data_IF_787859274888
#
_entry.id   IF_787859274888
#
_cell.length_a   1.000
_cell.length_b   1.000
_cell.length_c   1.000
_cell.angle_alpha   90.00
_cell.angle_beta   90.00
_cell.angle_gamma   90.00
#
_symmetry.space_group_name_H-M   'P 1'
#
loop_
_entity.id
_entity.type
_entity.pdbx_description
1 polymer ?
#
# COMPACT_ATOMS: atom_id res chain seq x y z
N UNK A 1 11.47 -4.14 -15.86
CA UNK A 1 12.90 -4.25 -15.04
C UNK A 1 12.11 -5.27 -14.59
N UNK A 2 13.57 -6.14 -13.58
CA UNK A 2 13.18 -7.17 -12.81
C UNK A 2 14.40 -6.89 -11.42
N UNK A 3 14.15 -6.76 -10.40
CA UNK A 3 15.22 -7.08 -9.43
C UNK A 3 14.67 -8.34 -8.33
N UNK A 4 15.95 -8.82 -7.78
CA UNK A 4 15.59 -9.89 -6.96
C UNK A 4 16.26 -10.45 -6.04
N UNK A 5 16.37 -11.15 -4.97
CA UNK A 5 17.38 -11.70 -3.64
C UNK A 5 17.24 -13.20 -2.99
N UNK A 6 17.53 -13.73 -2.75
CA UNK A 6 17.22 -15.05 -2.11
C UNK A 6 16.90 -14.69 -0.63
N UNK A 7 16.22 -15.09 -0.01
CA UNK A 7 15.65 -14.82 1.89
C UNK A 7 16.96 -15.81 2.20
N UNK A 8 17.74 -15.18 3.42
CA UNK A 8 19.07 -15.53 3.93
C UNK A 8 18.67 -17.08 4.72
N UNK A 9 17.02 -17.56 5.29
CA UNK A 9 16.95 -18.28 5.71
C UNK A 9 16.27 -19.71 5.18
N UNK A 10 16.54 -19.51 3.48
CA UNK A 10 15.89 -20.43 2.95
C UNK A 10 16.51 -20.32 1.36
N UNK A 11 17.51 -21.00 0.46
CA UNK A 11 17.45 -20.95 -0.43
C UNK A 11 16.55 -21.21 -1.68
N UNK A 12 15.75 -21.39 -1.73
CA UNK A 12 14.30 -21.77 -2.59
C UNK A 12 13.65 -20.63 -1.85
N UNK A 13 13.50 -19.65 -1.19
CA UNK A 13 12.97 -18.59 -0.75
C UNK A 13 13.73 -17.65 -2.21
N UNK A 14 12.58 -16.62 -2.57
CA UNK A 14 13.02 -15.59 -3.35
C UNK A 14 11.96 -14.62 -3.51
N UNK A 15 12.68 -13.16 -2.93
CA UNK A 15 11.73 -11.61 -3.12
C UNK A 15 11.78 -11.88 -4.61
N UNK A 16 10.91 -10.98 -5.41
CA UNK A 16 11.28 -10.67 -6.65
C UNK A 16 10.42 -9.44 -7.03
N UNK A 17 10.97 -8.31 -7.43
CA UNK A 17 10.43 -7.13 -7.55
C UNK A 17 9.96 -7.49 -9.05
N UNK A 18 8.70 -6.92 -9.89
CA UNK A 18 8.38 -6.68 -11.21
C UNK A 18 7.65 -5.04 -11.51
N UNK A 19 7.96 -4.83 -12.53
CA UNK A 19 7.00 -3.62 -13.17
C UNK A 19 5.22 -3.48 -12.30
N UNK A 20 4.59 -4.50 -12.38
CA UNK A 20 3.32 -4.99 -11.75
C UNK A 20 2.98 -5.23 -10.07
N UNK A 21 4.50 -5.36 -9.49
CA UNK A 21 4.30 -5.69 -8.04
C UNK A 21 5.65 -6.54 -7.28
N UNK A 22 5.74 -7.21 -6.26
CA UNK A 22 5.93 -7.89 -5.67
C UNK A 22 5.66 -9.39 -5.67
N UNK A 23 6.69 -10.26 -6.02
CA UNK A 23 6.45 -11.94 -5.54
C UNK A 23 7.12 -11.90 -4.33
N UNK A 24 6.47 -12.41 -2.87
CA UNK A 24 6.32 -12.74 -1.70
C UNK A 24 7.16 -14.63 -1.56
N UNK A 25 7.96 -14.44 -1.13
CA UNK A 25 8.38 -15.92 -0.49
C UNK A 25 6.94 -16.88 0.13
N UNK A 26 6.76 -17.90 -0.42
CA UNK A 26 5.12 -18.33 -0.39
C UNK A 26 3.94 -17.58 -0.94
N UNK A 27 3.73 -16.78 -1.05
CA UNK A 27 2.77 -15.89 -1.40
C UNK A 27 2.30 -16.54 -2.95
N UNK A 28 1.20 -17.17 -2.63
CA UNK A 28 -0.02 -17.80 -3.94
C UNK A 28 0.00 -16.75 -5.00
N UNK A 29 -0.02 -15.34 -4.98
CA UNK A 29 -0.61 -14.08 -5.79
C UNK A 29 0.28 -13.02 -5.94
N UNK A 30 0.60 -11.95 -6.35
CA UNK A 30 1.44 -11.18 -6.43
C UNK A 30 1.29 -10.24 -6.08
N UNK A 31 1.86 -9.42 -4.92
CA UNK A 31 1.40 -8.33 -4.02
C UNK A 31 1.54 -6.92 -4.85
N UNK A 32 0.43 -6.73 -5.24
CA UNK A 32 0.40 -5.10 -6.44
C UNK A 32 1.27 -3.81 -5.56
N UNK A 33 1.93 -2.91 -6.19
CA UNK A 33 3.10 -1.86 -5.33
C UNK A 33 1.55 -0.68 -4.61
N UNK A 34 0.80 -0.74 -5.31
CA UNK A 34 -0.86 -0.03 -4.77
C UNK A 34 -1.24 -0.47 -3.21
N UNK A 35 -1.23 -2.43 -3.32
CA UNK A 35 -2.01 -3.04 -2.16
C UNK A 35 -0.37 -2.85 -1.10
N UNK A 36 0.66 -2.40 -1.27
CA UNK A 36 1.62 -2.07 0.22
C UNK A 36 1.33 -0.80 0.97
N UNK A 37 1.13 -1.09 1.83
CA UNK A 37 0.94 0.35 2.88
C UNK A 37 2.26 0.73 2.91
N UNK A 38 3.22 -0.39 3.49
CA UNK A 38 4.68 0.08 3.60
C UNK A 38 5.57 -0.51 3.44
N UNK A 39 6.82 0.06 2.59
CA UNK A 39 8.05 -1.49 2.57
C UNK A 39 9.36 0.06 3.79
N UNK A 40 9.86 -1.20 4.60
CA UNK A 40 10.93 -0.50 4.80
C UNK A 40 12.02 -1.45 4.32
N UNK A 41 13.66 -0.80 4.39
CA UNK A 41 14.73 -1.39 4.41
C UNK A 41 15.58 -0.84 5.56
N UNK A 42 16.22 -1.71 6.57
CA UNK A 42 16.80 -1.39 7.87
C UNK A 42 18.49 -1.99 7.15
N UNK A 43 18.95 -2.53 6.19
CA UNK A 43 20.44 -2.63 5.69
C UNK A 43 20.72 -4.08 5.63
N UNK A 44 19.68 -5.33 5.92
CA UNK A 44 19.94 -5.79 6.03
C UNK A 44 18.72 -6.85 5.82
N UNK A 45 17.21 -6.45 6.18
CA UNK A 45 16.32 -6.65 6.30
C UNK A 45 14.82 -5.91 5.70
N UNK A 46 14.16 -6.24 5.04
CA UNK A 46 12.97 -5.95 3.96
C UNK A 46 11.66 -5.90 4.93
N UNK A 47 11.42 -5.05 4.84
CA UNK A 47 9.90 -5.32 5.78
C UNK A 47 8.18 -4.80 5.13
N UNK A 48 7.95 -5.47 4.69
CA UNK A 48 6.90 -5.05 4.05
C UNK A 48 5.67 -5.27 5.01
N UNK A 49 4.77 -4.13 4.99
CA UNK A 49 3.15 -4.02 5.30
C UNK A 49 2.20 -4.18 4.48
N UNK A 50 1.33 -5.28 4.38
CA UNK A 50 0.53 -4.83 2.86
C UNK A 50 -0.61 -4.35 3.35
N UNK A 51 -1.86 -3.90 2.60
CA UNK A 51 -3.14 -3.34 2.91
C UNK A 51 -3.55 -4.94 2.72
N UNK A 52 -4.73 -4.34 4.25
CA UNK A 52 -5.84 -5.63 4.10
C UNK A 52 -7.12 -4.81 3.84
N UNK A 53 -7.97 -5.11 3.37
CA UNK A 53 -9.34 -5.10 3.01
C UNK A 53 -10.00 -4.91 4.00
N UNK A 54 -10.58 -3.61 4.92
CA UNK A 54 -11.59 -3.87 6.12
C UNK A 54 -12.92 -4.20 5.50
N UNK A 55 -13.42 -2.75 4.55
CA UNK A 55 -14.94 -3.03 4.11
C UNK A 55 -14.61 -2.87 2.53
N UNK A 56 -15.18 -2.65 1.91
CA UNK A 56 -15.56 -2.27 0.31
C UNK A 56 -17.03 -1.56 0.47
N UNK A 57 -16.53 0.07 0.21
CA UNK A 57 -17.57 0.76 -0.44
C UNK A 57 -17.95 1.05 -1.69
N UNK A 58 -18.59 2.06 -1.93
CA UNK A 58 -18.95 2.87 -3.01
C UNK A 58 -17.57 3.71 -3.24
N UNK A 59 -17.57 3.82 -4.95
CA UNK A 59 -15.96 4.14 -5.11
C UNK A 59 -14.59 4.19 -4.26
N UNK A 60 -14.73 3.87 -3.28
CA UNK A 60 -13.79 3.44 -2.54
C UNK A 60 -13.32 2.20 -1.15
N UNK A 61 -12.10 1.53 -1.14
CA UNK A 61 -11.85 0.89 -0.35
C UNK A 61 -10.98 1.41 0.90
N UNK A 62 -11.65 0.49 2.33
CA UNK A 62 -11.26 1.24 3.44
C UNK A 62 -10.60 -0.16 3.85
N UNK A 63 -8.96 0.53 4.08
CA UNK A 63 -7.89 -0.55 4.08
C UNK A 63 -7.64 -0.47 5.59
N UNK A 64 -6.88 -1.32 6.09
CA UNK A 64 -5.98 -1.32 7.25
C UNK A 64 -4.61 -2.35 7.24
N UNK A 65 -3.69 -2.13 7.83
CA UNK A 65 -2.51 -2.44 8.05
C UNK A 65 -2.94 -4.06 8.16
N UNK A 66 -2.05 -3.98 7.46
CA UNK A 66 -2.31 -6.25 7.38
C UNK A 66 -0.89 -6.54 7.81
N UNK A 67 -1.21 -7.78 8.56
CA UNK A 67 0.56 -8.00 9.15
C UNK A 67 1.67 -8.46 8.19
N UNK A 68 2.59 -7.63 9.02
CA UNK A 68 3.81 -6.84 8.52
C UNK A 68 4.71 -8.20 8.07
N UNK A 69 5.27 -8.45 7.32
CA UNK A 69 5.99 -10.02 6.99
C UNK A 69 8.09 -8.80 6.45
N UNK A 70 8.76 -10.10 6.90
CA UNK A 70 9.90 -9.27 7.28
C UNK A 70 11.51 -10.15 6.43
N UNK A 71 11.85 -10.24 5.30
CA UNK A 71 13.07 -11.05 4.86
C UNK A 71 14.22 -10.58 5.09
N UNK A 72 15.32 -11.63 5.68
CA UNK A 72 16.70 -10.95 5.51
C UNK A 72 17.41 -11.44 4.14
N UNK A 73 17.76 -10.64 4.10
CA UNK A 73 18.83 -10.38 2.67
C UNK A 73 19.77 -10.18 2.60
N UNK A 74 20.72 -10.79 2.16
CA UNK A 74 22.57 -10.51 2.65
C UNK A 74 22.78 -9.75 1.38
N UNK A 75 22.33 -10.40 0.28
CA UNK A 75 23.18 -9.67 -1.18
C UNK A 75 21.86 -8.79 -1.84
N UNK A 76 20.97 -7.96 -1.44
CA UNK A 76 20.14 -7.26 -2.16
C UNK A 76 20.50 -6.80 -3.15
N UNK A 77 21.04 -6.84 -3.70
CA UNK A 77 21.60 -5.71 -5.00
C UNK A 77 20.54 -4.38 -4.89
N UNK A 78 19.93 -4.11 -5.91
CA UNK A 78 19.29 -2.89 -6.22
C UNK A 78 17.38 -3.49 -5.70
N UNK A 79 17.03 -4.90 -5.03
CA UNK A 79 15.92 -4.93 -4.95
C UNK A 79 15.38 -3.70 -4.14
N UNK A 80 16.20 -3.68 -2.96
CA UNK A 80 15.32 -2.60 -1.61
C UNK A 80 15.24 -1.21 -2.35
N UNK A 81 15.58 -0.32 -3.24
CA UNK A 81 15.93 0.77 -4.18
C UNK A 81 14.49 0.54 -4.89
N UNK A 82 14.65 -0.15 -5.46
CA UNK A 82 13.26 -0.63 -6.54
C UNK A 82 12.03 -0.71 -5.57
N UNK A 83 11.89 -1.71 -5.18
CA UNK A 83 10.51 -1.84 -3.79
C UNK A 83 10.24 -0.37 -3.62
N UNK A 84 11.19 0.09 -2.74
CA UNK A 84 10.87 1.61 -2.46
C UNK A 84 10.59 2.76 -3.18
N UNK A 85 11.12 2.53 -4.25
CA UNK A 85 10.77 3.53 -5.42
C UNK A 85 9.71 2.95 -6.44
N UNK A 86 8.95 1.95 -6.31
CA UNK A 86 7.31 1.78 -6.82
C UNK A 86 6.94 1.96 -5.86
N UNK A 87 6.64 1.60 -4.45
CA UNK A 87 5.95 1.81 -3.48
C UNK A 87 5.69 3.47 -3.73
N UNK A 88 6.63 4.22 -3.35
CA UNK A 88 6.54 5.85 -3.49
C UNK A 88 5.84 6.05 -4.78
N UNK A 89 6.35 5.51 -6.00
CA UNK A 89 5.84 6.24 -7.32
C UNK A 89 4.09 5.41 -7.28
N UNK A 90 3.76 4.38 -6.06
CA UNK A 90 2.46 4.18 -6.68
C UNK A 90 1.53 5.12 -5.88
N UNK A 91 2.16 6.02 -5.15
CA UNK A 91 1.04 7.04 -4.46
C UNK A 91 1.04 8.20 -5.27
N UNK A 92 -0.48 8.90 -6.31
CA UNK A 92 -0.90 9.55 -6.91
C UNK A 92 -1.24 10.93 -5.89
N UNK A 93 -1.70 10.27 -4.78
CA UNK A 93 -2.27 11.53 -3.78
C UNK A 93 -2.36 10.95 -2.72
N UNK A 94 -2.30 11.80 -1.24
CA UNK A 94 -2.06 11.60 -0.19
C UNK A 94 -2.82 12.60 0.74
N UNK A 95 -3.47 12.16 1.74
CA UNK A 95 -4.02 13.48 2.93
C UNK A 95 -4.36 12.41 4.28
N UNK A 96 -3.64 13.03 5.25
CA UNK A 96 -4.47 12.48 6.44
C UNK A 96 -4.73 13.35 7.12
N UNK A 97 -6.42 12.82 7.83
CA UNK A 97 -7.00 13.54 8.26
C UNK A 97 -7.33 13.07 9.79
N UNK A 98 -7.66 13.98 10.63
CA UNK A 98 -8.26 13.75 12.14
C UNK A 98 -9.88 13.69 12.23
N UNK A 99 -10.45 12.57 12.91
CA UNK A 99 -11.76 12.36 12.97
C UNK A 99 -12.27 12.35 14.07
N UNK A 100 -13.83 12.68 14.01
CA UNK A 100 -14.29 12.71 15.63
C UNK A 100 -13.80 11.78 16.35
N UNK A 101 -14.05 10.19 16.05
CA UNK A 101 -13.11 9.09 16.20
C UNK A 101 -11.76 8.59 15.55
N UNK A 102 -10.89 9.03 16.14
CA UNK A 102 -9.70 8.26 15.14
C UNK A 102 -8.95 9.39 14.23
N UNK A 103 -8.30 8.62 13.02
CA UNK A 103 -7.95 9.49 12.00
C UNK A 103 -7.78 8.74 10.79
N UNK A 104 -7.84 9.17 9.39
CA UNK A 104 -7.46 8.41 8.51
C UNK A 104 -6.54 9.01 7.47
N UNK A 105 -6.30 7.92 6.48
CA UNK A 105 -5.35 8.97 5.65
C UNK A 105 -6.04 8.45 4.00
N UNK A 106 -6.57 9.24 3.40
CA UNK A 106 -7.02 9.12 2.13
C UNK A 106 -5.93 8.95 0.95
N UNK A 107 -5.80 7.94 0.57
CA UNK A 107 -4.84 7.63 -0.94
C UNK A 107 -5.38 7.46 -2.17
N UNK A 108 -5.13 8.24 -3.21
CA UNK A 108 -5.32 7.51 -4.37
C UNK A 108 -4.05 7.08 -5.16
N UNK A 109 -4.48 5.62 -5.66
CA UNK A 109 -2.53 5.05 -5.90
C UNK A 109 -2.79 4.57 -7.89
N UNK A 110 -1.98 5.12 -8.27
CA UNK A 110 -1.95 4.60 -9.76
C UNK A 110 -1.69 2.71 -9.53
N UNK A 111 -1.92 2.37 -10.15
CA UNK A 111 -2.30 0.60 -10.57
C UNK A 111 -1.50 0.53 -11.36
N UNK A 112 -0.66 -0.72 -11.63
CA UNK A 112 0.33 -0.64 -12.93
C UNK A 112 -0.62 -1.27 -13.95
N UNK A 113 -0.50 -0.68 -15.01
CA UNK A 113 -1.07 -1.42 -16.51
C UNK A 113 -2.83 -1.01 -16.16
N UNK A 114 -2.91 0.32 -15.65
CA UNK A 114 -4.42 1.17 -15.22
C UNK A 114 -4.43 2.34 -15.34
N UNK A 115 -5.36 3.03 -16.20
CA UNK A 115 -5.25 4.59 -16.05
C UNK A 115 -5.87 5.53 -14.57
N UNK A 116 -5.49 6.62 -14.31
CA UNK A 116 -6.14 7.16 -13.29
C UNK A 116 -5.51 6.30 -11.70
N UNK A 117 -6.12 6.87 -11.25
CA UNK A 117 -6.35 6.61 -9.51
C UNK A 117 -7.29 5.84 -8.97
N UNK A 118 -6.74 4.55 -8.66
CA UNK A 118 -7.73 3.64 -7.53
C UNK A 118 -7.27 4.33 -6.29
N UNK A 119 -9.01 4.53 -5.50
CA UNK A 119 -9.41 5.26 -4.44
C UNK A 119 -9.22 4.60 -3.11
N UNK A 120 -8.74 4.42 -1.87
CA UNK A 120 -8.87 3.95 -0.91
C UNK A 120 -9.08 5.09 0.11
N UNK A 121 -9.22 4.54 1.82
CA UNK A 121 -8.80 5.25 2.87
C UNK A 121 -8.22 4.02 3.82
N UNK A 122 -7.02 4.22 3.85
CA UNK A 122 -6.57 3.69 5.33
C UNK A 122 -6.91 4.39 6.75
N UNK A 123 -7.19 3.50 7.63
CA UNK A 123 -8.36 4.26 8.46
C UNK A 123 -6.91 3.53 9.54
N UNK A 124 -6.46 4.42 10.62
CA UNK A 124 -5.21 4.75 11.54
C UNK A 124 -6.22 3.55 12.76
N UNK A 125 -4.46 2.67 13.52
CA UNK A 125 -5.26 1.56 14.31
C UNK A 125 -6.32 2.43 15.43
N UNK A 126 -7.49 1.89 15.83
CA UNK A 126 -8.20 2.34 16.68
C UNK A 126 -9.66 3.07 15.68
N UNK A 127 -9.71 3.82 14.93
CA UNK A 127 -10.65 3.84 14.02
C UNK A 127 -11.76 3.12 13.81
N UNK A 128 -13.18 3.28 13.99
CA UNK A 128 -14.08 2.67 14.38
C UNK A 128 -14.56 2.36 12.89
N UNK A 129 -14.36 1.40 12.37
CA UNK A 129 -14.90 1.40 10.80
C UNK A 129 -16.29 1.51 10.08
N UNK A 130 -17.11 0.75 11.12
CA UNK A 130 -19.04 0.85 10.84
C UNK A 130 -19.15 1.65 11.46
N UNK A 131 -18.20 2.98 12.47
CA UNK A 131 -19.34 4.35 12.74
C UNK A 131 -19.84 5.08 11.91
N UNK A 132 -20.73 5.14 12.00
CA UNK A 132 -21.11 6.37 11.06
C UNK A 132 -20.67 7.39 10.94
N UNK A 133 -20.14 8.20 11.91
CA UNK A 133 -19.95 9.58 11.75
C UNK A 133 -18.48 9.21 11.26
N UNK A 134 -17.67 8.50 11.37
CA UNK A 134 -16.61 8.09 10.40
C UNK A 134 -17.03 7.95 9.23
N UNK A 135 -17.92 7.46 8.65
CA UNK A 135 -18.28 7.20 7.86
C UNK A 135 -18.45 8.44 6.91
N UNK A 136 -19.16 9.08 7.23
CA UNK A 136 -19.55 9.99 6.45
C UNK A 136 -19.00 11.58 6.47
N UNK A 137 -18.03 11.32 7.68
CA UNK A 137 -16.40 12.15 7.04
C UNK A 137 -15.65 11.96 6.09
N UNK A 138 -15.55 10.51 6.33
CA UNK A 138 -14.54 10.00 5.07
C UNK A 138 -15.07 10.00 3.37
N UNK A 139 -16.32 9.38 3.43
CA UNK A 139 -17.14 10.08 2.28
C UNK A 139 -16.90 11.25 1.40
N UNK A 140 -16.80 12.45 2.53
CA UNK A 140 -16.92 13.82 2.42
C UNK A 140 -15.55 14.24 2.10
N UNK A 141 -14.53 13.20 2.77
CA UNK A 141 -13.08 13.27 2.47
C UNK A 141 -12.48 12.86 1.24
N UNK A 142 -13.00 11.77 0.89
CA UNK A 142 -12.71 11.02 -0.72
C UNK A 142 -13.32 11.84 -1.52
N UNK A 143 -14.63 12.21 -1.68
CA UNK A 143 -15.52 13.00 -2.35
C UNK A 143 -14.05 14.81 -2.64
N UNK A 144 -14.08 15.00 -1.73
CA UNK A 144 -13.15 16.43 -2.24
C UNK A 144 -11.81 15.91 -2.36
N UNK A 145 -11.24 14.91 -2.17
CA UNK A 145 -9.60 14.39 -2.61
C UNK A 145 -9.86 14.21 -4.33
N UNK A 146 -10.90 13.39 -4.71
CA UNK A 146 -11.06 12.90 -6.57
C UNK A 146 -11.64 14.44 -6.89
N UNK A 147 -12.20 15.45 -6.70
CA UNK A 147 -12.53 16.46 -7.45
C UNK A 147 -10.98 17.19 -7.04
N UNK A 148 -10.74 17.48 -6.16
CA UNK A 148 -8.92 18.16 -5.88
C UNK A 148 -8.02 17.62 -7.40
N UNK A 149 -8.39 16.06 -7.67
CA UNK A 149 -7.47 15.45 -8.48
C UNK A 149 -7.96 15.83 -9.93
N UNK A 150 -8.88 15.25 -10.15
CA UNK A 150 -10.01 15.55 -11.61
C UNK A 150 -9.80 17.45 -12.23
N UNK A 151 -9.39 18.70 -11.33
CA UNK A 151 -9.35 19.42 -12.11
C UNK A 151 -7.73 20.32 -12.27
N UNK A 152 -6.61 18.84 -12.06
CA UNK A 152 -5.38 19.16 -12.44
C UNK A 152 -4.68 18.38 -13.66
N UNK A 153 -5.57 17.38 -14.46
CA UNK A 153 -5.56 17.21 -15.76
C UNK A 153 -5.59 18.08 -16.91
#
# INVERSE_FOLDING_TARGET
MVAWCRVAESPEDVVVATNYGIWLPSAVERLGWHEIHKAAWSGRELRITPAEVAVERDGYTVLVDGPAVSFLLLEPGELPDEVRARVTRSVGYTSHHTLPEGSVRVVGRRVSGRNGLSWAVRYDSGTPVESGEVVEATDELVGTARSATETVD
#
